data_IF_224974300017
#
_entry.id   IF_224974300017
#
_cell.length_a   1.000
_cell.length_b   1.000
_cell.length_c   1.000
_cell.angle_alpha   90.00
_cell.angle_beta   90.00
_cell.angle_gamma   90.00
#
_symmetry.space_group_name_H-M   'P 1'
#
loop_
_entity.id
_entity.type
_entity.pdbx_description
1 polymer ?
#
# COMPACT_ATOMS: atom_id res chain seq x y z
N UNK A 1 22.27 -26.69 6.79
CA UNK A 1 22.14 -25.12 6.49
C UNK A 1 21.18 -24.92 5.68
N UNK A 2 20.12 -24.60 5.46
CA UNK A 2 19.42 -24.14 5.04
C UNK A 2 19.07 -22.45 4.88
N UNK A 3 19.50 -22.12 3.57
CA UNK A 3 19.21 -20.69 2.81
C UNK A 3 17.92 -20.82 2.29
N UNK A 4 16.90 -20.35 2.78
CA UNK A 4 15.90 -19.94 2.08
C UNK A 4 15.53 -18.49 1.70
N UNK A 5 15.71 -18.52 0.40
CA UNK A 5 15.69 -17.16 -0.31
C UNK A 5 13.52 -17.24 -0.75
N UNK A 6 13.44 -16.78 0.63
CA UNK A 6 11.68 -15.95 0.33
C UNK A 6 12.19 -15.14 -1.36
N UNK A 7 11.07 -15.20 -1.88
CA UNK A 7 11.09 -14.39 -3.42
C UNK A 7 9.67 -13.56 -2.98
N UNK A 8 9.81 -12.45 -2.30
CA UNK A 8 9.01 -11.67 -1.53
C UNK A 8 8.07 -11.21 -3.11
N UNK A 9 6.66 -11.76 -2.90
CA UNK A 9 5.63 -10.76 -3.56
C UNK A 9 5.67 -9.61 -3.21
N UNK A 10 6.02 -8.81 -3.91
CA UNK A 10 5.97 -7.37 -3.60
C UNK A 10 4.45 -7.08 -4.34
N UNK A 11 3.28 -7.12 -3.36
CA UNK A 11 2.24 -6.11 -3.81
C UNK A 11 2.45 -4.73 -4.45
N UNK A 12 2.64 -4.49 -5.28
CA UNK A 12 2.82 -3.32 -5.88
C UNK A 12 1.64 -2.28 -5.70
N UNK A 13 1.75 -1.14 -4.89
CA UNK A 13 0.61 -0.52 -4.58
C UNK A 13 -0.13 0.30 -5.96
N UNK A 14 -0.70 0.78 -6.49
CA UNK A 14 -1.12 1.17 -7.58
C UNK A 14 -0.43 2.23 -7.61
N UNK A 15 0.40 3.25 -8.51
CA UNK A 15 1.17 3.98 -8.54
C UNK A 15 0.50 5.06 -8.94
N UNK A 16 -0.75 4.97 -9.66
CA UNK A 16 -1.40 6.15 -9.58
C UNK A 16 -2.12 6.59 -8.44
N UNK A 17 -2.45 6.12 -7.56
CA UNK A 17 -2.76 6.32 -6.20
C UNK A 17 -1.66 6.92 -5.29
N UNK A 18 -0.49 6.81 -5.54
CA UNK A 18 0.34 7.46 -4.85
C UNK A 18 1.04 8.93 -5.71
N UNK A 19 0.97 8.55 -6.98
CA UNK A 19 0.74 9.84 -7.73
C UNK A 19 -0.43 11.38 -7.45
N UNK A 20 -1.51 10.39 -6.98
CA UNK A 20 -2.67 11.59 -7.13
C UNK A 20 -2.40 12.24 -5.81
N UNK A 21 -2.07 10.96 -4.88
CA UNK A 21 -1.19 12.21 -3.56
C UNK A 21 0.03 12.57 -3.28
N UNK A 22 0.93 12.97 -4.28
CA UNK A 22 1.93 13.19 -4.04
C UNK A 22 3.13 12.48 -3.59
N UNK A 23 2.91 11.21 -3.66
CA UNK A 23 3.92 10.42 -2.71
C UNK A 23 4.76 9.38 -3.62
N UNK A 24 4.29 9.61 -5.23
CA UNK A 24 5.63 9.24 -5.88
C UNK A 24 7.13 9.95 -6.08
N UNK A 25 7.94 8.98 -5.90
CA UNK A 25 9.22 9.26 -6.36
C UNK A 25 10.11 9.14 -7.03
N UNK A 26 10.89 9.95 -7.80
CA UNK A 26 11.15 10.12 -9.03
C UNK A 26 12.32 9.57 -9.09
N UNK A 27 12.66 8.56 -9.78
CA UNK A 27 13.89 7.44 -10.30
C UNK A 27 15.23 8.43 -10.34
N UNK A 28 16.22 7.61 -8.63
CA UNK A 28 17.43 8.73 -8.68
C UNK A 28 17.02 9.55 -7.59
N UNK A 29 16.35 10.26 -7.25
CA UNK A 29 16.21 11.19 -6.02
C UNK A 29 16.18 10.41 -4.58
N UNK A 30 15.95 8.85 -4.30
CA UNK A 30 16.25 8.37 -3.11
C UNK A 30 16.66 7.45 -3.39
N UNK A 31 17.63 6.44 -2.31
CA UNK A 31 17.55 5.50 -2.14
C UNK A 31 16.80 4.31 -2.54
N UNK A 32 16.86 2.77 -2.71
CA UNK A 32 15.62 1.84 -3.17
C UNK A 32 14.95 1.85 -1.75
N UNK A 33 15.95 1.51 -0.66
CA UNK A 33 15.67 1.32 0.59
C UNK A 33 14.79 2.59 1.39
N UNK A 34 14.89 3.71 0.89
CA UNK A 34 14.12 5.41 1.11
C UNK A 34 12.55 4.95 0.11
N UNK A 35 12.64 4.35 -0.47
CA UNK A 35 11.27 4.38 -1.47
C UNK A 35 10.56 3.07 -1.16
N UNK A 36 11.34 1.88 -0.46
CA UNK A 36 10.53 1.05 0.23
C UNK A 36 9.90 1.41 1.47
N UNK A 37 10.64 1.91 2.11
CA UNK A 37 10.12 2.82 3.73
C UNK A 37 8.65 4.19 3.33
N UNK A 38 8.93 4.71 1.86
CA UNK A 38 7.88 5.65 2.23
C UNK A 38 6.28 5.01 1.17
N UNK A 39 7.00 4.10 0.72
CA UNK A 39 5.85 3.33 0.43
C UNK A 39 4.98 1.96 0.98
N UNK A 40 5.71 2.00 2.17
CA UNK A 40 5.40 1.52 3.06
C UNK A 40 4.37 2.08 4.12
N UNK A 41 4.94 3.57 4.56
CA UNK A 41 4.58 4.55 5.06
C UNK A 41 2.95 5.15 4.30
N UNK A 42 2.87 4.88 3.19
CA UNK A 42 1.40 5.12 2.34
C UNK A 42 0.59 4.16 2.37
N UNK A 43 1.16 2.64 2.57
CA UNK A 43 0.20 1.81 2.70
C UNK A 43 -0.99 2.16 4.29
N UNK A 44 -0.11 2.52 5.36
CA UNK A 44 -1.13 2.67 6.54
C UNK A 44 -1.68 3.98 6.16
N UNK A 45 -1.25 4.73 5.30
CA UNK A 45 -2.53 6.11 5.15
C UNK A 45 -3.47 6.02 4.21
N UNK A 46 -3.88 4.73 3.65
CA UNK A 46 -5.36 4.47 3.00
C UNK A 46 -6.59 4.03 3.92
N UNK A 47 -7.92 5.34 3.05
CA UNK A 47 -8.62 4.53 3.58
C UNK A 47 -8.96 3.28 2.95
N UNK A 48 -9.53 1.97 3.99
CA UNK A 48 -10.11 0.91 3.16
C UNK A 48 -11.26 0.95 3.07
N UNK A 49 -12.40 2.12 2.40
CA UNK A 49 -13.52 2.22 1.91
C UNK A 49 -13.50 2.58 0.70
N UNK A 50 -12.29 3.07 0.41
CA UNK A 50 -12.33 3.95 -1.05
C UNK A 50 -10.79 3.78 -1.44
N UNK A 51 -9.88 3.27 -0.96
CA UNK A 51 -8.41 2.25 -1.07
C UNK A 51 -7.62 3.89 -1.72
N UNK A 52 -8.25 4.94 -1.59
CA UNK A 52 -7.49 5.98 -1.82
C UNK A 52 -6.56 6.77 -0.31
N UNK A 53 -4.98 7.26 -0.50
CA UNK A 53 -4.93 7.94 0.33
C UNK A 53 -6.13 9.23 1.23
N UNK A 54 -6.20 9.12 3.00
CA UNK A 54 -6.87 9.65 3.66
C UNK A 54 -7.08 11.17 3.10
N UNK A 55 -8.57 11.52 2.74
CA UNK A 55 -9.02 12.49 2.26
C UNK A 55 -9.49 13.16 3.82
N UNK A 56 -9.35 13.78 4.64
CA UNK A 56 -9.90 14.24 6.48
C UNK A 56 -10.27 13.29 6.80
N UNK A 57 -8.69 12.62 7.46
CA UNK A 57 -9.12 11.83 8.14
C UNK A 57 -9.81 11.20 9.66
N UNK A 58 -10.60 10.28 9.94
CA UNK A 58 -11.54 10.55 11.16
C UNK A 58 -11.34 9.39 11.49
N UNK A 59 -11.57 9.28 13.03
CA UNK A 59 -11.33 7.96 13.58
C UNK A 59 -12.53 7.90 14.64
N UNK A 60 -13.11 6.62 14.18
CA UNK A 60 -14.20 6.41 15.16
C UNK A 60 -13.85 6.16 16.82
N UNK A 61 -14.60 6.74 17.53
CA UNK A 61 -14.26 6.40 18.98
C UNK A 61 -14.32 5.64 19.11
N UNK A 62 -15.40 4.34 19.48
CA UNK A 62 -15.55 2.89 19.88
C UNK A 62 -14.69 2.43 19.39
N UNK A 63 -13.90 2.43 18.52
CA UNK A 63 -12.66 1.20 17.65
C UNK A 63 -11.21 1.81 17.47
N UNK A 64 -11.32 2.98 17.71
CA UNK A 64 -9.73 3.51 16.76
C UNK A 64 -9.80 3.69 15.17
N UNK A 65 -10.41 2.83 14.54
CA UNK A 65 -10.68 2.86 13.11
C UNK A 65 -10.48 3.86 12.19
N UNK A 66 -9.78 4.54 11.08
CA UNK A 66 -9.77 5.57 10.90
C UNK A 66 -10.06 5.00 9.09
N UNK A 67 -11.08 6.36 8.53
CA UNK A 67 -11.47 6.43 7.64
C UNK A 67 -11.61 7.86 6.88
N UNK A 68 -11.42 8.09 5.94
CA UNK A 68 -12.18 9.53 4.98
C UNK A 68 -13.11 10.24 5.63
N UNK A 69 -13.54 11.20 5.80
CA UNK A 69 -14.66 11.98 6.61
C UNK A 69 -16.11 11.42 5.74
N UNK A 70 -15.72 11.94 4.63
CA UNK A 70 -17.02 11.33 3.51
C UNK A 70 -17.23 9.91 3.27
N UNK A 71 -16.25 9.01 3.24
CA UNK A 71 -16.62 7.95 3.15
C UNK A 71 -17.16 7.20 4.00
N UNK A 72 -17.22 7.69 5.85
CA UNK A 72 -17.61 7.17 6.74
C UNK A 72 -18.87 7.54 7.10
N UNK A 73 -19.41 9.15 6.78
CA UNK A 73 -20.73 9.45 6.57
C UNK A 73 -21.42 8.83 5.46
N UNK A 74 -20.97 8.57 4.34
CA UNK A 74 -21.49 7.63 3.14
C UNK A 74 -22.41 6.35 3.44
N UNK A 75 -20.85 5.91 4.44
CA UNK A 75 -21.35 4.09 5.29
C UNK A 75 -22.13 4.13 6.56
N UNK A 76 -22.42 5.68 7.17
CA UNK A 76 -22.99 5.26 8.44
C UNK A 76 -24.64 5.90 7.94
N UNK A 77 -25.22 6.05 6.60
CA UNK A 77 -26.00 6.11 6.29
C UNK A 77 -27.05 4.69 5.86
N UNK A 78 -26.28 3.96 5.55
CA UNK A 78 -26.90 2.66 5.16
C UNK A 78 -26.39 1.38 6.54
N UNK A 79 -25.18 1.70 7.66
CA UNK A 79 -24.88 0.96 8.24
C UNK A 79 -24.60 1.84 9.74
N UNK A 80 -24.86 0.60 10.47
CA UNK A 80 -24.55 1.32 11.99
C UNK A 80 -23.47 0.71 12.87
N UNK A 81 -22.42 -0.16 11.94
CA UNK A 81 -21.12 -1.04 12.33
C UNK A 81 -19.97 -0.11 11.95
N UNK A 82 -18.58 -0.87 12.56
CA UNK A 82 -17.91 -0.41 11.76
C UNK A 82 -17.33 -1.16 10.41
N UNK A 83 -16.95 -0.70 9.80
CA UNK A 83 -16.76 -1.33 8.20
C UNK A 83 -15.83 -2.49 8.09
N UNK A 84 -14.42 -2.49 9.11
CA UNK A 84 -13.62 -3.40 9.64
C UNK A 84 -13.89 -4.48 10.16
N UNK A 85 -13.34 -5.24 9.15
CA UNK A 85 -14.22 -6.85 9.11
C UNK A 85 -13.36 -7.27 11.02
N UNK A 86 -14.28 -8.06 11.34
CA UNK A 86 -14.43 -8.61 12.70
C UNK A 86 -14.57 -7.53 14.08
N UNK A 87 -14.40 -6.29 13.52
CA UNK A 87 -14.55 -5.25 14.46
C UNK A 87 -16.13 -5.23 15.37
N UNK A 88 -16.84 -5.30 14.26
CA UNK A 88 -18.85 -4.84 14.61
C UNK A 88 -18.77 -4.03 15.56
N UNK A 89 -18.09 -2.48 15.78
CA UNK A 89 -18.20 -2.00 16.98
C UNK A 89 -19.65 -1.18 16.29
N UNK A 90 -20.15 -0.39 16.97
CA UNK A 90 -21.07 0.68 16.56
C UNK A 90 -20.26 1.93 16.25
N UNK A 91 -20.96 2.28 15.26
CA UNK A 91 -20.71 3.52 14.60
C UNK A 91 -21.59 4.76 15.92
N UNK A 92 -23.02 3.94 16.62
CA UNK A 92 -23.29 5.07 17.46
C UNK A 92 -23.13 4.73 18.94
N UNK A 93 -22.38 5.53 19.22
CA UNK A 93 -22.75 5.76 20.69
C UNK A 93 -23.14 6.90 21.71
N UNK A 94 -24.03 7.08 21.02
CA UNK A 94 -25.04 8.45 21.35
C UNK A 94 -24.84 8.97 22.86
N UNK A 95 -23.95 9.25 23.16
CA UNK A 95 -24.22 10.31 24.87
C UNK A 95 -24.71 11.41 24.85
N UNK A 96 -25.64 11.62 25.61
CA UNK A 96 -26.77 12.92 26.13
C UNK A 96 -26.14 14.19 25.46
N UNK A 97 -25.01 14.42 25.40
CA UNK A 97 -24.59 15.59 24.94
C UNK A 97 -24.08 15.68 22.93
N UNK A 98 -24.66 15.14 22.54
CA UNK A 98 -24.85 15.06 20.75
C UNK A 98 -23.37 14.95 19.66
N UNK A 99 -22.72 15.02 20.44
CA UNK A 99 -21.34 14.58 20.12
C UNK A 99 -21.46 14.14 18.74
N UNK A 100 -20.69 14.32 17.69
CA UNK A 100 -20.30 13.77 16.63
C UNK A 100 -19.32 12.30 16.45
N UNK A 101 -19.84 11.33 16.64
CA UNK A 101 -19.53 9.68 16.56
C UNK A 101 -17.98 9.15 15.93
N UNK A 102 -18.08 10.33 15.06
CA UNK A 102 -16.62 10.38 14.72
C UNK A 102 -15.48 11.36 14.58
N UNK A 103 -14.76 12.02 15.37
CA UNK A 103 -13.43 13.11 15.46
C UNK A 103 -12.48 12.85 14.64
N UNK A 104 -12.50 14.14 13.73
CA UNK A 104 -11.39 14.47 12.96
C UNK A 104 -10.20 13.75 13.44
N UNK A 105 -8.95 13.45 12.97
CA UNK A 105 -7.75 12.97 13.32
C UNK A 105 -6.72 13.69 12.87
N UNK A 106 -6.24 14.99 13.66
CA UNK A 106 -5.58 15.80 12.72
C UNK A 106 -3.84 14.93 12.88
N UNK A 107 -3.78 14.31 13.13
CA UNK A 107 -2.53 13.63 13.89
C UNK A 107 -2.22 12.90 12.03
N UNK A 108 -2.98 11.96 11.71
CA UNK A 108 -3.06 11.46 10.45
C UNK A 108 -3.09 12.27 9.13
N UNK A 109 -3.79 13.62 9.42
CA UNK A 109 -3.54 14.93 8.66
C UNK A 109 -2.17 15.48 8.53
N UNK A 110 -1.50 15.07 9.77
CA UNK A 110 -0.29 15.85 9.71
C UNK A 110 0.94 15.15 9.47
N UNK A 111 0.52 13.61 9.60
CA UNK A 111 1.69 12.87 9.29
C UNK A 111 1.15 12.46 7.63
N UNK A 112 0.24 12.58 7.06
CA UNK A 112 0.22 12.80 5.33
C UNK A 112 1.15 14.07 5.00
N UNK A 113 0.79 15.21 5.31
CA UNK A 113 1.20 16.53 4.87
C UNK A 113 2.88 16.35 4.97
N UNK A 114 3.70 15.94 6.14
CA UNK A 114 4.60 15.84 6.52
C UNK A 114 5.00 14.88 5.58
N UNK A 115 4.84 13.94 5.07
CA UNK A 115 5.20 12.66 4.34
C UNK A 115 5.00 13.37 2.65
N UNK A 116 3.92 14.15 2.36
CA UNK A 116 4.04 14.86 1.05
C UNK A 116 5.36 15.80 1.00
N UNK A 117 5.66 16.45 2.32
CA UNK A 117 6.75 17.51 2.45
C UNK A 117 8.24 16.74 1.74
N UNK A 118 8.61 15.84 2.86
CA UNK A 118 8.86 14.76 2.30
C UNK A 118 9.61 14.49 0.73
N UNK A 119 8.47 13.58 0.19
CA UNK A 119 8.43 13.08 -1.39
C UNK A 119 8.50 14.35 -2.29
N UNK A 120 8.39 15.23 -1.95
CA UNK A 120 8.14 17.01 -2.68
C UNK A 120 10.01 17.49 -2.73
N UNK A 121 10.54 17.54 -1.46
CA UNK A 121 11.96 17.98 -0.90
C UNK A 121 12.90 16.90 -1.72
N UNK A 122 12.22 15.59 -1.76
CA UNK A 122 13.29 14.43 -2.19
C UNK A 122 13.57 14.60 -3.87
N UNK A 123 12.17 14.75 -4.36
CA UNK A 123 12.10 14.95 -5.70
C UNK A 123 12.82 16.66 -6.50
N UNK A 124 12.29 17.47 -5.30
CA UNK A 124 13.60 18.58 -5.72
C UNK A 124 14.99 18.64 -5.44
N UNK A 125 15.14 17.84 -5.12
CA UNK A 125 17.09 17.28 -4.57
C UNK A 125 17.53 16.68 -6.23
N UNK A 126 18.95 16.84 -6.13
CA UNK A 126 19.72 16.65 -6.82
C UNK A 126 19.20 14.95 -7.00
N UNK A 127 20.02 14.51 -8.38
CA UNK A 127 19.96 13.04 -8.25
C UNK A 127 21.21 12.54 -7.57
N UNK A 128 21.30 11.40 -6.71
CA UNK A 128 22.03 10.67 -6.18
C UNK A 128 22.53 12.06 -5.31
N UNK A 129 21.94 12.46 -4.23
CA UNK A 129 22.45 13.70 -3.89
C UNK A 129 22.76 13.14 -2.23
N UNK A 130 22.42 11.96 -2.02
CA UNK A 130 23.05 11.27 -0.70
C UNK A 130 23.72 10.11 -1.05
N UNK A 131 24.95 10.47 -2.30
CA UNK A 131 26.40 9.98 -2.41
C UNK A 131 26.95 10.78 -2.15
N UNK A 132 28.63 10.09 -2.33
CA UNK A 132 29.51 11.27 -1.73
C UNK A 132 30.11 12.13 -3.23
N UNK A 133 31.13 13.10 -2.99
CA UNK A 133 31.08 13.81 -4.34
C UNK A 133 32.44 12.74 -4.89
N UNK A 134 32.85 12.68 -4.17
CA UNK A 134 33.87 10.98 -4.47
C UNK A 134 33.28 9.89 -5.33
N UNK A 135 32.46 9.72 -4.63
CA UNK A 135 31.46 7.77 -5.62
C UNK A 135 30.95 8.45 -6.99
N UNK A 136 30.49 9.62 -6.73
CA UNK A 136 29.86 10.30 -8.34
C UNK A 136 30.65 10.46 -8.97
N UNK A 137 31.90 10.85 -8.80
CA UNK A 137 32.86 11.15 -9.73
C UNK A 137 33.74 9.72 -10.41
N UNK A 138 33.62 8.64 -9.30
CA UNK A 138 33.75 7.41 -10.61
C UNK A 138 33.13 6.78 -11.08
N UNK A 139 31.81 6.64 -10.84
CA UNK A 139 30.54 6.56 -11.13
C UNK A 139 30.68 7.51 -12.55
N UNK A 140 30.84 8.53 -12.71
CA UNK A 140 30.68 9.45 -14.26
C UNK A 140 31.70 8.94 -14.96
N UNK A 141 33.47 8.61 -14.16
CA UNK A 141 34.50 8.32 -15.19
C UNK A 141 34.15 6.81 -15.71
N UNK A 142 33.38 5.87 -14.69
CA UNK A 142 32.96 4.53 -15.52
C UNK A 142 32.29 4.72 -16.92
N UNK A 143 31.71 5.35 -16.45
CA UNK A 143 30.55 5.58 -17.35
C UNK A 143 31.05 6.23 -18.86
N UNK A 144 31.70 7.51 -18.92
CA UNK A 144 32.58 7.66 -19.67
C UNK A 144 33.53 6.61 -20.47
N UNK A 145 34.14 5.64 -19.52
CA UNK A 145 35.03 4.92 -20.34
C UNK A 145 34.34 3.54 -20.96
N UNK A 146 32.99 3.37 -20.64
CA UNK A 146 32.10 3.04 -21.49
C UNK A 146 31.64 3.25 -22.80
N UNK A 147 31.96 4.41 -22.99
CA UNK A 147 31.26 4.98 -24.12
C UNK A 147 32.08 5.28 -25.14
N UNK A 148 33.58 4.86 -24.69
CA UNK A 148 34.42 5.21 -25.77
C UNK A 148 35.33 3.56 -26.09
N UNK A 149 34.53 2.58 -25.38
CA UNK A 149 34.96 1.38 -25.86
C UNK A 149 33.80 0.88 -27.10
N UNK A 150 32.59 1.81 -26.87
CA UNK A 150 31.44 1.58 -27.85
C UNK A 150 31.79 2.48 -29.67
N UNK A 151 32.47 2.61 -29.69
CA UNK A 151 32.76 3.73 -31.03
C UNK A 151 33.52 2.94 -31.96
N UNK A 152 34.25 2.16 -31.63
CA UNK A 152 35.65 0.97 -32.40
C UNK A 152 34.89 -0.26 -33.15
N UNK A 153 33.89 -0.48 -33.28
CA UNK A 153 33.24 -2.16 -33.54
C UNK A 153 32.36 -1.58 -34.71
N UNK A 154 32.26 -1.09 -35.50
CA UNK A 154 31.07 -0.88 -36.39
C UNK A 154 32.14 -0.92 -37.95
N UNK A 155 32.56 -1.78 -38.25
CA UNK A 155 32.92 -2.37 -39.67
C UNK A 155 33.11 -3.78 -39.89
N UNK A 156 32.00 -3.98 -40.50
CA UNK A 156 31.73 -5.39 -41.25
C UNK A 156 31.04 -6.71 -40.49
N UNK A 157 30.22 -7.28 -40.37
CA UNK A 157 29.87 -8.69 -41.38
C UNK A 157 28.03 -9.02 -41.39
N UNK A 158 27.83 -8.76 -42.48
CA UNK A 158 26.62 -9.84 -42.96
C UNK A 158 26.69 -11.12 -42.91
N UNK A 159 26.57 -11.35 -41.67
CA UNK A 159 26.31 -12.86 -41.29
C UNK A 159 24.93 -13.44 -41.67
N UNK A 160 24.44 -13.81 -43.04
CA UNK A 160 22.97 -14.06 -42.94
C UNK A 160 22.64 -15.61 -42.48
N UNK A 161 22.54 -15.34 -40.59
CA UNK A 161 22.25 -16.38 -39.99
C UNK A 161 20.56 -16.70 -39.55
N UNK A 162 19.63 -17.53 -40.23
CA UNK A 162 18.51 -17.68 -40.41
C UNK A 162 18.27 -18.13 -38.90
N UNK A 163 17.19 -16.93 -38.45
CA UNK A 163 16.64 -17.35 -37.11
C UNK A 163 15.83 -18.03 -36.62
N UNK A 164 15.67 -19.47 -37.54
CA UNK A 164 14.88 -20.45 -37.54
C UNK A 164 15.89 -21.17 -36.78
N UNK A 165 16.69 -21.36 -36.91
CA UNK A 165 17.49 -22.48 -36.48
C UNK A 165 17.88 -23.00 -34.91
N UNK A 166 17.86 -21.39 -34.63
CA UNK A 166 18.12 -21.02 -32.80
C UNK A 166 16.85 -21.60 -32.10
N UNK A 167 15.71 -21.27 -32.66
CA UNK A 167 14.12 -21.37 -31.42
C UNK A 167 14.46 -23.04 -31.60
N UNK A 168 14.94 -24.10 -32.74
CA UNK A 168 14.14 -25.38 -32.35
C UNK A 168 15.21 -26.30 -31.25
N UNK A 169 16.45 -26.06 -30.95
CA UNK A 169 17.75 -26.06 -29.66
C UNK A 169 16.72 -26.03 -28.74
N UNK A 170 16.69 -24.65 -28.14
CA UNK A 170 16.06 -23.61 -27.16
C UNK A 170 14.92 -25.26 -26.50
N UNK A 171 13.78 -25.12 -27.18
CA UNK A 171 12.73 -25.83 -27.44
C UNK A 171 13.22 -27.48 -26.98
N UNK A 172 13.83 -28.19 -27.27
CA UNK A 172 14.62 -29.56 -27.02
C UNK A 172 14.89 -29.41 -25.38
N UNK A 173 15.33 -28.39 -24.91
CA UNK A 173 16.24 -28.64 -23.82
C UNK A 173 15.10 -28.45 -22.60
N UNK A 174 13.61 -27.80 -22.52
CA UNK A 174 12.71 -27.56 -21.80
C UNK A 174 11.88 -29.22 -21.51
N UNK A 175 12.07 -29.58 -22.75
CA UNK A 175 10.64 -31.29 -21.85
C UNK A 175 11.48 -32.26 -21.51
N UNK A 176 12.45 -31.99 -20.67
CA UNK A 176 12.78 -33.30 -19.88
C UNK A 176 12.80 -32.94 -18.49
N UNK A 177 12.30 -32.21 -17.79
CA UNK A 177 12.82 -31.55 -16.33
C UNK A 177 11.12 -31.89 -15.46
N UNK A 178 10.06 -31.92 -16.37
CA UNK A 178 8.73 -32.23 -15.63
C UNK A 178 8.21 -33.74 -15.14
N UNK A 179 9.33 -34.52 -14.94
CA UNK A 179 8.65 -35.93 -14.31
C UNK A 179 9.06 -36.93 -12.92
N UNK A 180 10.02 -35.59 -12.08
CA UNK A 180 10.49 -36.49 -11.14
C UNK A 180 9.72 -36.12 -9.67
N UNK A 181 9.19 -34.83 -9.68
CA UNK A 181 9.01 -34.27 -8.64
C UNK A 181 7.60 -34.72 -8.00
N UNK A 182 6.82 -35.64 -8.02
CA UNK A 182 5.68 -35.86 -7.04
C UNK A 182 5.70 -37.07 -6.38
N UNK A 183 6.13 -36.43 -4.90
CA UNK A 183 6.12 -37.71 -3.68
C UNK A 183 6.46 -37.17 -2.17
N UNK A 184 5.10 -37.16 -2.13
CA UNK A 184 5.20 -37.16 -0.05
C UNK A 184 4.84 -35.94 0.55
N UNK A 185 3.42 -36.18 0.92
CA UNK A 185 2.32 -35.55 1.60
C UNK A 185 3.49 -35.57 2.99
N UNK A 186 3.20 -34.69 4.24
CA UNK A 186 2.95 -34.89 5.30
C UNK A 186 2.02 -34.02 6.61
N UNK A 187 1.31 -34.36 7.33
CA UNK A 187 0.05 -33.56 7.79
C UNK A 187 1.60 -32.85 8.83
N UNK A 188 0.00 -31.59 9.19
CA UNK A 188 0.60 -31.15 10.39
C UNK A 188 -0.39 -30.44 11.15
N UNK A 189 -1.14 -31.47 11.88
CA UNK A 189 -2.16 -30.77 12.90
C UNK A 189 -2.10 -29.88 14.29
N UNK A 190 -3.23 -28.99 13.92
CA UNK A 190 -3.88 -28.58 15.16
C UNK A 190 -2.65 -28.57 16.41
N UNK A 191 -2.90 -27.17 16.50
CA UNK A 191 -2.92 -27.20 18.57
C UNK A 191 -4.12 -26.27 18.53
N UNK A 192 -5.32 -26.50 19.36
CA UNK A 192 -6.12 -25.61 19.65
C UNK A 192 -5.55 -25.36 21.38
N UNK A 193 -5.76 -23.88 21.98
CA UNK A 193 -5.93 -23.70 22.96
C UNK A 193 -6.85 -22.78 23.33
N UNK A 194 -7.99 -23.59 24.21
CA UNK A 194 -9.10 -22.81 24.96
C UNK A 194 -8.34 -21.92 26.03
N UNK A 195 -8.51 -20.31 26.10
CA UNK A 195 -8.21 -19.64 26.96
C UNK A 195 -9.97 -19.11 27.16
N UNK A 196 -10.07 -19.33 28.65
CA UNK A 196 -11.30 -19.15 28.62
C UNK A 196 -10.82 -18.10 29.85
N UNK A 197 -12.18 -16.94 29.57
CA UNK A 197 -11.54 -15.47 29.88
C UNK A 197 -13.32 -15.27 30.62
N UNK A 198 -13.79 -15.36 31.60
CA UNK A 198 -14.72 -15.36 32.70
C UNK A 198 -15.18 -13.76 32.61
N UNK A 199 -15.89 -12.62 31.71
CA UNK A 199 -16.32 -11.39 31.33
C UNK A 199 -17.66 -11.59 33.02
N UNK A 200 -17.55 -10.62 33.71
CA UNK A 200 -18.79 -10.33 34.86
C UNK A 200 -19.77 -9.83 34.19
N UNK A 201 -21.10 -10.43 34.02
CA UNK A 201 -22.80 -9.70 33.70
C UNK A 201 -22.70 -8.25 34.73
N UNK A 202 -22.95 -7.25 34.19
CA UNK A 202 -22.99 -6.22 34.30
C UNK A 202 -24.62 -5.98 33.96
N UNK A 203 -25.68 -6.02 34.77
CA UNK A 203 -26.85 -5.47 34.31
C UNK A 203 -27.32 -4.21 33.98
N UNK A 204 -27.35 -3.98 33.07
CA UNK A 204 -28.24 -2.40 32.50
C UNK A 204 -29.00 -2.15 31.92
N UNK A 205 -30.57 -2.08 32.58
CA UNK A 205 -32.06 -2.24 31.88
C UNK A 205 -31.64 -0.47 31.28
N UNK A 206 -31.99 -0.67 30.18
CA UNK A 206 -32.71 0.88 29.79
C UNK A 206 -33.25 0.68 28.18
N UNK A 207 -34.70 0.14 28.63
CA UNK A 207 -35.65 0.06 27.02
C UNK A 207 -36.06 1.42 27.09
N UNK A 208 -36.07 1.37 25.68
CA UNK A 208 -37.42 2.47 24.54
C UNK A 208 -36.02 3.67 24.30
N UNK A 209 -35.90 3.80 22.57
CA UNK A 209 -36.16 4.91 21.93
C UNK A 209 -35.34 4.18 20.22
N UNK A 210 -36.81 3.64 19.69
CA UNK A 210 -36.27 3.42 18.48
C UNK A 210 -37.14 5.16 17.86
N UNK A 211 -35.90 5.64 17.21
CA UNK A 211 -36.24 6.83 16.29
C UNK A 211 -35.90 7.04 15.22
N UNK A 212 -35.51 6.32 13.99
CA UNK A 212 -34.70 6.40 13.20
C UNK A 212 -35.03 8.39 12.46
N UNK A 213 -33.39 8.65 12.02
CA UNK A 213 -33.56 9.82 11.68
C UNK A 213 -33.08 9.92 10.41
N UNK A 214 -33.58 10.28 9.54
CA UNK A 214 -34.00 9.39 8.18
C UNK A 214 -32.97 10.79 7.30
N UNK A 215 -31.75 10.26 6.86
CA UNK A 215 -30.65 11.50 6.36
C UNK A 215 -31.15 12.09 5.16
N UNK A 216 -31.31 13.82 5.39
CA UNK A 216 -31.85 14.56 4.42
C UNK A 216 -30.76 14.50 3.64
N UNK A 217 -30.63 13.95 2.63
CA UNK A 217 -29.59 14.60 1.37
C UNK A 217 -31.16 15.95 0.68
N UNK A 218 -29.98 16.65 0.88
CA UNK A 218 -30.09 18.19 0.46
C UNK A 218 -29.92 18.09 -0.97
N UNK A 219 -30.77 17.79 -1.89
CA UNK A 219 -30.23 18.08 -3.08
C UNK A 219 -30.45 19.50 -3.83
N UNK A 220 -29.27 20.14 -3.64
CA UNK A 220 -29.22 21.68 -4.05
C UNK A 220 -28.86 21.59 -5.50
N UNK A 221 -29.63 21.06 -6.12
CA UNK A 221 -30.60 21.93 -7.61
C UNK A 221 -29.50 23.20 -8.19
N UNK A 222 -28.66 22.94 -8.98
CA UNK A 222 -28.56 23.78 -10.04
C UNK A 222 -29.17 25.10 -10.05
N UNK A 223 -28.88 26.33 -9.93
CA UNK A 223 -29.72 27.34 -10.77
C UNK A 223 -28.60 28.02 -11.38
N UNK A 224 -28.72 28.13 -13.02
CA UNK A 224 -28.46 28.83 -14.25
C UNK A 224 -28.18 30.23 -14.10
#
# INVERSE_FOLDING_TARGET
>A
MTSDSATATSVTMDESILEEAGLLLKTGHATQKMEESINTMARLLICPLCDKIFKQPSTLCSCAHSFCMHCIDDFACSNWNCPVEGCNMPLSITGRHGGSYRKRNPQIAQTLESLQLICKQLNESPKNWWRSPSVLKSIEETLKERQLEKSDDDEDDDDDTSVDDALDEFRKRYRKVDRQNFGESRDFARSKKDDDDDIDSIDSDDSLWARGKRCKHDNKRDRA
#
